data_IF_206578327119
#
_entry.id   IF_206578327119
#
_cell.length_a   1.000
_cell.length_b   1.000
_cell.length_c   1.000
_cell.angle_alpha   90.00
_cell.angle_beta   90.00
_cell.angle_gamma   90.00
#
_symmetry.space_group_name_H-M   'P 1'
#
loop_
_entity.id
_entity.type
_entity.pdbx_description
1 polymer ?
#
# COMPACT_ATOMS: atom_id res chain seq x y z
N UNK A 1 12.67 -10.64 -38.62
CA UNK A 1 13.23 -11.49 -37.84
C UNK A 1 13.83 -10.29 -36.75
N UNK A 2 13.59 -10.30 -35.60
CA UNK A 2 14.44 -9.50 -34.69
C UNK A 2 14.31 -9.50 -32.98
N UNK A 3 15.33 -10.44 -32.09
CA UNK A 3 15.26 -10.84 -30.65
C UNK A 3 16.51 -10.19 -30.49
N UNK A 4 16.05 -9.05 -29.37
CA UNK A 4 17.65 -8.07 -28.83
C UNK A 4 18.22 -8.91 -28.11
N UNK A 5 19.40 -9.26 -28.31
CA UNK A 5 20.49 -9.65 -27.46
C UNK A 5 21.18 -8.16 -26.85
N UNK A 6 21.27 -8.70 -25.54
CA UNK A 6 22.38 -7.68 -24.72
C UNK A 6 23.67 -7.05 -25.73
N UNK A 7 23.74 -6.98 -26.78
CA UNK A 7 24.58 -6.71 -27.54
C UNK A 7 24.55 -5.92 -28.98
N UNK A 8 23.32 -5.96 -29.04
CA UNK A 8 22.48 -4.93 -29.72
C UNK A 8 22.66 -5.53 -31.03
N UNK A 9 22.36 -6.83 -31.58
CA UNK A 9 21.99 -8.05 -32.47
C UNK A 9 20.78 -8.39 -32.05
N UNK A 10 19.94 -8.42 -33.40
CA UNK A 10 18.23 -8.07 -33.82
C UNK A 10 17.97 -10.01 -34.21
N UNK A 11 17.44 -10.82 -33.50
CA UNK A 11 17.40 -11.96 -33.87
C UNK A 11 15.99 -12.46 -34.05
N UNK A 12 15.30 -12.48 -35.08
CA UNK A 12 13.50 -13.31 -35.29
C UNK A 12 12.57 -12.65 -34.36
N UNK A 13 11.68 -12.49 -35.14
CA UNK A 13 10.11 -12.45 -34.83
C UNK A 13 10.13 -13.87 -33.96
N UNK A 14 10.19 -13.93 -32.44
CA UNK A 14 9.95 -15.13 -31.63
C UNK A 14 8.86 -15.66 -32.02
N UNK A 15 7.61 -15.19 -33.02
CA UNK A 15 6.33 -16.13 -32.69
C UNK A 15 5.77 -16.12 -31.51
N UNK A 16 5.30 -17.37 -31.59
CA UNK A 16 4.84 -17.71 -29.69
C UNK A 16 6.31 -18.19 -28.87
N UNK A 17 7.43 -18.46 -29.42
CA UNK A 17 8.65 -18.59 -28.71
C UNK A 17 8.43 -18.31 -26.97
N UNK A 18 8.56 -16.94 -26.92
CA UNK A 18 8.25 -15.94 -25.63
C UNK A 18 7.47 -16.29 -24.76
N UNK A 19 6.23 -16.64 -25.24
CA UNK A 19 5.30 -17.37 -24.46
C UNK A 19 4.77 -19.12 -24.15
N UNK A 20 5.57 -19.90 -25.11
CA UNK A 20 5.90 -20.93 -24.46
C UNK A 20 7.04 -21.37 -23.95
N UNK A 21 8.16 -20.57 -23.67
CA UNK A 21 8.95 -20.19 -22.91
C UNK A 21 8.72 -20.09 -21.70
N UNK A 22 8.02 -19.01 -21.31
CA UNK A 22 7.48 -18.44 -19.97
C UNK A 22 6.56 -19.05 -19.52
N UNK A 23 5.69 -19.85 -19.92
CA UNK A 23 5.01 -21.07 -19.53
C UNK A 23 5.55 -22.23 -18.88
N UNK A 24 6.86 -22.42 -19.55
CA UNK A 24 7.30 -23.85 -19.33
C UNK A 24 8.40 -23.38 -18.18
N UNK A 25 8.13 -22.06 -17.51
CA UNK A 25 9.20 -21.75 -16.72
C UNK A 25 8.82 -22.22 -15.34
N UNK A 26 9.06 -22.81 -14.70
CA UNK A 26 8.66 -23.61 -13.25
C UNK A 26 8.70 -22.31 -11.82
N UNK A 27 9.10 -21.48 -12.19
CA UNK A 27 8.89 -20.59 -11.34
C UNK A 27 7.50 -19.68 -11.64
N UNK A 28 7.26 -19.30 -12.84
CA UNK A 28 5.64 -18.32 -12.93
C UNK A 28 4.68 -18.59 -11.97
N UNK A 29 3.68 -20.06 -11.69
CA UNK A 29 3.04 -19.49 -10.87
C UNK A 29 3.36 -19.59 -9.65
N UNK A 30 4.81 -19.33 -9.08
CA UNK A 30 5.23 -18.79 -7.50
C UNK A 30 5.24 -17.33 -8.03
N UNK A 31 5.21 -16.91 -8.86
CA UNK A 31 5.42 -15.66 -8.94
C UNK A 31 4.40 -14.57 -9.43
N UNK A 32 3.57 -15.56 -10.01
CA UNK A 32 1.92 -15.21 -9.86
C UNK A 32 1.11 -14.92 -8.57
N UNK A 33 1.12 -16.47 -7.97
CA UNK A 33 0.78 -16.34 -6.54
C UNK A 33 1.09 -15.32 -5.45
N UNK A 34 2.58 -15.03 -5.13
CA UNK A 34 3.11 -13.58 -4.92
C UNK A 34 2.43 -12.37 -5.20
N UNK A 35 2.33 -12.05 -6.36
CA UNK A 35 1.31 -11.22 -6.92
C UNK A 35 0.10 -11.19 -6.57
N UNK A 36 -0.64 -11.75 -7.05
CA UNK A 36 -2.28 -11.96 -5.84
C UNK A 36 -1.83 -11.54 -4.81
N UNK A 37 -0.73 -12.44 -3.81
CA UNK A 37 -1.14 -12.21 -2.61
C UNK A 37 -0.81 -10.38 -2.18
N UNK A 38 0.28 -10.02 -3.00
CA UNK A 38 0.65 -8.66 -2.92
C UNK A 38 -0.41 -7.60 -3.02
N UNK A 39 -1.26 -8.06 -3.96
CA UNK A 39 -2.54 -6.68 -4.56
C UNK A 39 -3.24 -7.54 -3.58
N UNK A 40 -3.49 -8.20 -3.66
CA UNK A 40 -5.11 -8.54 -2.74
C UNK A 40 -4.88 -7.83 -0.92
N UNK A 41 -3.48 -8.34 -0.53
CA UNK A 41 -3.19 -8.09 0.41
C UNK A 41 -2.98 -6.61 0.75
N UNK A 42 -2.46 -5.85 -0.01
CA UNK A 42 -2.22 -4.33 0.03
C UNK A 42 -3.41 -3.36 -0.11
N UNK A 43 -4.31 -4.20 -1.14
CA UNK A 43 -4.96 -2.65 -1.54
C UNK A 43 -6.53 -3.30 -0.24
N UNK A 44 -6.65 -4.59 0.07
CA UNK A 44 -7.11 -4.69 1.36
C UNK A 44 -7.06 -3.77 2.76
N UNK A 45 -6.29 -3.81 3.18
CA UNK A 45 -5.35 -3.29 4.40
C UNK A 45 -5.40 -1.74 4.01
N UNK A 46 -4.95 -1.20 3.09
CA UNK A 46 -4.95 0.29 1.79
C UNK A 46 -6.57 0.54 2.33
N UNK A 47 -7.34 -0.43 1.97
CA UNK A 47 -9.08 0.26 1.79
C UNK A 47 -9.50 0.22 3.16
N UNK A 48 -9.08 -0.67 4.09
CA UNK A 48 -9.47 -0.92 5.44
C UNK A 48 -8.93 0.74 6.08
N UNK A 49 -7.65 0.93 6.58
CA UNK A 49 -7.08 2.02 7.04
C UNK A 49 -7.57 3.15 6.24
N UNK A 50 -7.58 3.45 5.12
CA UNK A 50 -7.60 4.83 4.58
C UNK A 50 -9.34 4.97 4.75
N UNK A 51 -10.29 4.22 4.74
CA UNK A 51 -11.74 4.47 5.10
C UNK A 51 -11.45 4.74 6.49
N UNK A 52 -10.95 4.34 7.41
CA UNK A 52 -10.89 4.62 9.28
C UNK A 52 -10.54 6.26 9.36
N UNK A 53 -9.12 6.67 8.17
CA UNK A 53 -8.36 7.58 8.18
C UNK A 53 -9.80 9.10 7.12
N UNK A 54 -10.54 8.62 6.68
CA UNK A 54 -11.11 8.99 5.56
C UNK A 54 -12.37 9.62 6.37
N UNK A 55 -13.06 8.68 7.73
CA UNK A 55 -14.28 9.21 8.62
C UNK A 55 -13.21 9.41 9.57
N UNK A 56 -12.58 9.96 9.79
CA UNK A 56 -11.76 10.52 11.03
C UNK A 56 -11.30 12.10 10.27
N UNK A 57 -10.76 12.18 9.05
CA UNK A 57 -11.10 13.24 8.32
C UNK A 57 -12.42 14.30 7.97
N UNK A 58 -13.17 13.45 8.18
CA UNK A 58 -14.88 13.77 8.04
C UNK A 58 -15.46 14.44 9.59
N UNK A 59 -15.19 13.85 10.10
CA UNK A 59 -15.64 13.71 11.71
C UNK A 59 -15.57 15.12 12.20
N UNK A 60 -14.95 15.87 11.94
CA UNK A 60 -14.72 17.58 12.20
C UNK A 60 -14.31 18.11 13.29
N UNK A 61 -13.16 17.60 14.03
CA UNK A 61 -12.66 17.77 14.78
C UNK A 61 -11.06 19.10 14.86
N UNK A 62 -10.99 19.80 15.84
CA UNK A 62 -9.58 20.81 16.05
C UNK A 62 -8.60 20.33 15.62
N UNK A 63 -7.59 20.72 14.80
CA UNK A 63 -6.67 20.35 14.14
C UNK A 63 -6.49 19.34 12.93
N UNK A 64 -8.11 19.34 12.35
CA UNK A 64 -7.89 18.55 11.33
C UNK A 64 -7.08 18.96 9.93
N UNK A 65 -6.90 20.09 9.91
CA UNK A 65 -6.29 20.92 9.07
C UNK A 65 -4.72 20.07 8.98
N UNK A 66 -4.07 20.30 9.93
CA UNK A 66 -2.64 19.92 10.54
C UNK A 66 -2.84 18.31 10.59
N UNK A 67 -3.34 17.41 10.54
CA UNK A 67 -3.72 15.99 10.12
C UNK A 67 -3.26 15.74 8.55
N UNK A 68 -4.55 16.49 7.57
CA UNK A 68 -4.68 16.55 6.48
C UNK A 68 -3.30 17.01 5.82
N UNK A 69 -2.46 17.88 6.27
CA UNK A 69 -1.30 18.71 6.29
C UNK A 69 -0.02 17.42 5.83
N UNK A 70 -0.34 16.85 7.38
CA UNK A 70 0.50 15.52 7.76
C UNK A 70 0.97 14.02 7.01
N UNK A 71 -0.66 13.87 6.05
CA UNK A 71 -1.01 12.93 5.75
C UNK A 71 -0.11 13.33 4.20
N UNK A 72 -0.30 14.40 3.80
CA UNK A 72 0.26 15.24 2.41
C UNK A 72 1.43 14.98 2.05
N UNK A 73 2.36 14.94 3.26
CA UNK A 73 4.01 15.46 3.26
C UNK A 73 4.66 13.96 2.61
N UNK A 74 4.26 13.07 3.30
CA UNK A 74 4.78 11.32 2.72
C UNK A 74 4.45 11.28 0.86
N UNK A 75 3.38 12.25 0.55
CA UNK A 75 2.84 11.55 -0.97
C UNK A 75 3.64 12.67 -1.79
N UNK A 76 3.95 14.01 -1.12
CA UNK A 76 4.67 15.01 -1.99
C UNK A 76 6.16 14.36 -2.49
N UNK A 77 6.75 13.58 -1.77
CA UNK A 77 8.31 13.00 -2.07
C UNK A 77 7.82 12.56 -3.39
N UNK A 78 9.41 12.27 -4.10
CA UNK A 78 9.87 11.46 -4.97
C UNK A 78 9.92 10.05 -5.11
N UNK A 79 9.35 9.42 -6.32
CA UNK A 79 9.66 7.98 -5.91
C UNK A 79 11.05 7.77 -5.61
N UNK A 80 11.84 7.58 -5.97
CA UNK A 80 13.34 7.05 -5.99
C UNK A 80 13.68 7.46 -4.30
N UNK A 81 13.47 9.02 -3.82
CA UNK A 81 13.25 9.29 -2.42
C UNK A 81 13.01 8.85 -1.05
N UNK A 82 11.58 8.18 -1.67
CA UNK A 82 11.02 7.14 -0.84
C UNK A 82 11.26 6.24 -0.90
N UNK A 83 12.06 5.72 -2.11
CA UNK A 83 12.54 3.99 -1.54
C UNK A 83 13.64 4.71 -0.81
N UNK A 84 14.77 5.31 -1.38
CA UNK A 84 15.53 5.29 -0.55
C UNK A 84 15.66 5.77 0.75
N UNK A 85 14.34 6.21 1.43
CA UNK A 85 14.47 6.22 2.57
C UNK A 85 13.67 5.33 3.57
N UNK A 86 12.87 4.42 2.74
CA UNK A 86 12.66 2.99 2.99
C UNK A 86 13.36 2.16 3.14
N UNK A 87 14.70 2.16 2.05
CA UNK A 87 15.71 1.15 1.92
C UNK A 87 16.11 1.59 3.77
N UNK A 88 16.74 2.94 3.56
CA UNK A 88 17.46 3.18 4.96
C UNK A 88 17.11 2.73 6.43
N UNK A 89 15.49 2.72 6.37
CA UNK A 89 14.55 2.80 7.52
C UNK A 89 14.40 1.11 7.73
N UNK A 90 14.61 0.45 6.77
CA UNK A 90 14.25 -1.05 7.03
C UNK A 90 15.79 -1.78 7.22
N UNK A 91 16.98 -1.01 7.61
CA UNK A 91 18.47 -1.13 7.64
C UNK A 91 18.37 -2.04 8.96
N UNK A 92 19.02 -3.37 8.30
CA UNK A 92 19.21 -4.29 10.18
C UNK A 92 19.56 -3.54 11.04
N UNK A 93 21.16 -2.78 10.69
CA UNK A 93 21.92 -2.08 11.82
C UNK A 93 21.76 -0.88 12.26
N UNK A 94 21.48 -0.11 11.47
CA UNK A 94 20.88 1.29 11.71
C UNK A 94 19.51 1.81 11.27
N UNK A 95 18.81 1.03 11.12
CA UNK A 95 17.31 1.56 10.66
C UNK A 95 16.33 1.70 11.66
N UNK A 96 15.44 2.63 11.12
CA UNK A 96 14.96 3.50 12.27
C UNK A 96 13.94 2.58 13.18
N UNK A 97 13.36 1.49 11.76
CA UNK A 97 12.43 0.53 12.02
C UNK A 97 12.84 -0.24 13.19
N UNK A 98 13.67 -1.06 12.96
CA UNK A 98 14.20 -2.05 14.16
C UNK A 98 14.14 -1.53 15.27
N UNK A 99 14.97 0.17 15.37
CA UNK A 99 15.06 0.34 16.48
C UNK A 99 13.90 0.87 17.35
N UNK A 100 12.60 1.51 16.45
CA UNK A 100 11.44 1.67 16.96
C UNK A 100 11.16 0.31 17.74
N UNK A 101 11.07 -0.73 17.05
CA UNK A 101 10.17 -2.10 17.16
C UNK A 101 10.79 -2.49 18.54
N UNK A 102 12.54 -2.44 18.62
CA UNK A 102 12.92 -2.94 19.86
C UNK A 102 13.10 -1.75 21.27
N UNK A 103 12.68 -0.45 20.69
CA UNK A 103 12.46 0.31 22.06
C UNK A 103 11.34 0.07 22.36
N UNK A 104 9.94 -0.28 21.84
CA UNK A 104 8.62 -0.45 22.36
C UNK A 104 8.68 -2.20 22.38
N UNK A 105 9.25 -2.88 22.73
CA UNK A 105 9.77 -4.46 23.43
C UNK A 105 9.01 -5.32 22.39
N UNK A 106 8.78 -4.86 21.39
CA UNK A 106 8.03 -5.88 20.33
C UNK A 106 9.15 -6.70 19.59
N UNK A 107 10.20 -6.72 19.60
CA UNK A 107 11.30 -7.49 18.78
C UNK A 107 12.94 -7.62 20.23
N UNK A 108 13.07 -8.37 20.24
CA UNK A 108 14.61 -8.57 21.15
C UNK A 108 15.56 -8.35 20.24
N UNK A 109 15.86 -8.36 18.97
CA UNK A 109 16.94 -8.29 18.15
C UNK A 109 16.44 -7.83 17.18
N UNK A 110 17.45 -6.54 16.42
CA UNK A 110 17.13 -6.32 15.08
C UNK A 110 16.63 -7.37 14.18
N UNK A 111 15.89 -6.93 13.15
CA UNK A 111 15.43 -8.21 12.18
C UNK A 111 16.08 -7.39 10.51
N UNK A 112 16.62 -8.66 9.84
CA UNK A 112 16.86 -8.11 8.50
C UNK A 112 15.42 -8.62 7.67
N UNK A 113 14.64 -7.46 7.55
CA UNK A 113 13.57 -7.07 6.47
C UNK A 113 13.89 -7.39 4.99
N UNK A 114 14.76 -7.90 4.76
CA UNK A 114 15.05 -8.14 3.01
C UNK A 114 15.95 -9.07 2.57
N UNK A 115 16.47 -9.74 3.88
CA UNK A 115 17.75 -10.88 3.47
C UNK A 115 16.22 -12.13 3.08
N UNK A 116 14.75 -12.54 3.67
CA UNK A 116 14.44 -13.61 3.35
C UNK A 116 13.17 -13.55 2.69
N UNK A 117 12.89 -13.98 1.60
CA UNK A 117 12.05 -13.61 -0.03
C UNK A 117 10.35 -13.26 0.70
N UNK A 118 9.90 -14.02 1.89
CA UNK A 118 8.76 -13.67 2.81
C UNK A 118 9.01 -12.78 3.85
N UNK A 119 9.79 -12.55 4.30
CA UNK A 119 10.03 -11.24 5.13
C UNK A 119 9.80 -9.92 4.48
N UNK A 120 10.41 -9.82 3.17
CA UNK A 120 10.63 -8.98 2.00
C UNK A 120 9.41 -8.79 1.48
N UNK A 121 8.59 -9.37 0.94
CA UNK A 121 7.32 -9.12 0.54
C UNK A 121 6.42 -8.64 1.72
N UNK A 122 6.63 -8.96 2.97
CA UNK A 122 5.74 -8.50 3.97
C UNK A 122 6.03 -6.74 4.15
N UNK A 123 7.21 -6.92 4.14
CA UNK A 123 8.07 -5.38 4.54
C UNK A 123 7.69 -4.48 3.52
N UNK A 124 7.55 -5.03 2.48
CA UNK A 124 7.51 -4.02 0.98
C UNK A 124 6.36 -3.87 0.78
N UNK A 125 5.12 -5.02 1.11
CA UNK A 125 3.28 -4.96 1.51
C UNK A 125 3.13 -3.77 2.25
N UNK A 126 4.00 -3.66 3.30
CA UNK A 126 3.56 -2.30 4.51
C UNK A 126 4.01 -0.91 3.86
N UNK A 127 5.34 -1.18 3.35
CA UNK A 127 5.35 0.00 2.36
C UNK A 127 4.92 0.40 1.79
N UNK A 128 3.91 -0.11 0.88
CA UNK A 128 3.08 -0.08 -0.45
C UNK A 128 1.78 0.34 0.16
N UNK A 129 1.17 0.03 1.23
CA UNK A 129 0.59 0.73 2.14
C UNK A 129 0.02 1.63 2.62
N UNK A 130 1.74 1.68 2.95
CA UNK A 130 2.05 3.20 3.66
C UNK A 130 1.85 4.36 3.13
N UNK A 131 2.28 4.21 1.88
CA UNK A 131 2.71 5.30 0.48
C UNK A 131 1.06 5.47 -0.15
N UNK A 132 0.67 4.31 0.05
CA UNK A 132 -0.69 4.28 -0.72
C UNK A 132 -2.01 4.84 0.01
N UNK A 133 -1.60 5.19 1.30
CA UNK A 133 -2.57 5.73 2.01
C UNK A 133 -3.13 6.89 2.37
N UNK A 134 -2.42 7.96 1.94
CA UNK A 134 -2.43 9.61 1.73
C UNK A 134 -3.68 9.61 0.66
N UNK A 135 -3.42 8.92 -0.80
CA UNK A 135 -3.93 9.23 -1.94
C UNK A 135 -5.88 8.82 -1.44
N UNK A 136 -5.42 7.36 -1.62
CA UNK A 136 -7.17 6.68 -0.83
C UNK A 136 -7.58 6.87 0.11
N UNK A 137 -7.18 7.62 1.28
CA UNK A 137 -7.66 8.07 2.51
C UNK A 137 -8.87 9.46 1.50
N UNK A 138 -7.81 10.56 1.02
CA UNK A 138 -8.40 11.54 0.23
C UNK A 138 -9.66 11.42 -0.92
N UNK A 139 -9.09 10.28 -1.54
CA UNK A 139 -10.31 10.13 -2.44
C UNK A 139 -11.76 9.09 -1.76
N UNK A 140 -11.42 8.45 -0.85
CA UNK A 140 -12.55 7.62 0.02
C UNK A 140 -13.49 9.19 1.19
N UNK A 141 -12.26 10.22 1.25
CA UNK A 141 -13.24 11.35 1.92
C UNK A 141 -13.74 12.10 1.04
N UNK A 142 -13.38 12.44 -0.28
CA UNK A 142 -14.18 12.83 -1.29
C UNK A 142 -15.60 11.83 -1.33
N UNK A 143 -15.59 10.77 -1.92
CA UNK A 143 -16.42 10.03 -1.48
C UNK A 143 -17.31 10.29 -0.71
N UNK A 144 -17.05 9.98 0.25
CA UNK A 144 -18.24 10.13 1.55
C UNK A 144 -18.64 11.41 2.05
N UNK A 145 -17.89 12.95 1.37
CA UNK A 145 -18.30 13.72 0.95
C UNK A 145 -19.26 14.50 0.49
N UNK A 146 -19.39 13.37 -0.91
CA UNK A 146 -20.02 13.75 -1.80
C UNK A 146 -21.52 13.29 -1.15
N UNK A 147 -22.05 12.46 -0.37
CA UNK A 147 -23.25 12.02 -0.06
C UNK A 147 -24.05 13.15 0.63
N UNK A 148 -25.54 13.28 0.26
CA UNK A 148 -26.33 14.67 0.76
C UNK A 148 -26.75 14.26 2.19
N UNK A 149 -26.51 15.20 3.00
CA UNK A 149 -26.37 15.25 4.23
C UNK A 149 -27.84 14.79 4.99
N UNK A 150 -28.63 15.02 4.11
CA UNK A 150 -30.84 14.94 4.44
C UNK A 150 -30.67 13.40 4.48
N UNK A 151 -29.56 12.81 4.02
CA UNK A 151 -29.60 10.93 4.46
C UNK A 151 -29.46 10.41 5.56
N UNK A 152 -28.12 10.38 5.96
CA UNK A 152 -27.72 10.50 7.64
C UNK A 152 -28.56 11.54 8.18
N UNK A 153 -29.97 12.31 8.18
CA UNK A 153 -30.66 12.66 8.79
C UNK A 153 -31.79 11.89 8.84
N UNK A 154 -32.28 11.19 7.70
CA UNK A 154 -33.40 10.49 7.47
C UNK A 154 -32.87 8.91 8.28
N UNK A 155 -32.16 8.53 7.90
CA UNK A 155 -31.16 7.61 8.71
C UNK A 155 -31.56 7.56 10.14
N UNK A 156 -31.32 8.83 10.35
CA UNK A 156 -31.25 9.09 12.07
C UNK A 156 -32.77 8.98 12.55
N UNK A 157 -33.66 9.55 11.73
CA UNK A 157 -34.82 9.78 11.93
C UNK A 157 -36.00 8.61 12.58
N UNK A 158 -34.94 7.51 11.32
CA UNK A 158 -35.31 5.86 11.28
C UNK A 158 -34.85 5.18 12.52
N UNK A 159 -34.09 6.24 13.71
CA UNK A 159 -33.52 5.23 14.31
C UNK A 159 -32.47 4.35 14.22
N UNK A 160 -31.80 4.46 13.25
CA UNK A 160 -30.46 3.69 12.71
C UNK A 160 -29.44 4.20 13.82
N UNK A 161 -28.69 3.39 14.51
CA UNK A 161 -27.39 3.74 15.29
C UNK A 161 -26.62 4.10 13.92
N UNK A 162 -25.04 4.41 14.45
CA UNK A 162 -24.06 5.30 13.99
C UNK A 162 -23.70 4.11 12.34
N UNK A 163 -23.95 2.85 12.84
CA UNK A 163 -23.37 1.73 12.51
C UNK A 163 -24.28 1.22 11.20
N UNK A 164 -25.59 1.37 11.91
CA UNK A 164 -26.32 1.02 10.59
C UNK A 164 -26.85 1.99 9.61
N UNK A 165 -26.38 3.39 10.59
CA UNK A 165 -26.94 4.38 9.14
C UNK A 165 -25.84 4.73 7.97
N UNK A 166 -24.25 4.01 8.87
CA UNK A 166 -23.02 3.90 7.79
C UNK A 166 -23.16 2.53 6.51
N UNK A 167 -23.89 1.61 7.09
CA UNK A 167 -23.85 0.55 6.21
C UNK A 167 -25.52 0.36 5.24
N UNK A 168 -26.47 1.21 5.92
CA UNK A 168 -27.43 1.15 5.25
C UNK A 168 -28.46 2.74 5.50
#
# INVERSE_FOLDING_TARGET
LTKVSSTGLSEGFAGLRNYTDLFAEGDLPGVLLRTVVWVVGVVTVTILVSLGLAQLLNAGFPGRRLVRWAMIVPWASSVLMTALIWRWMLNNFYGVINRLLMDLGVLDAPVNWLAHPGQALAAMMGVAVFVSLPFTSFVLLAGLQSVPGGVYEVARVDGAGPVRAYLG
#
